data_IF_632037037419
#
_entry.id   IF_632037037419
#
_cell.length_a   1.000
_cell.length_b   1.000
_cell.length_c   1.000
_cell.angle_alpha   90.00
_cell.angle_beta   90.00
_cell.angle_gamma   90.00
#
_symmetry.space_group_name_H-M   'P 1'
#
loop_
_entity.id
_entity.type
_entity.pdbx_description
1 polymer ?
#
# COMPACT_ATOMS: atom_id res chain seq x y z
N UNK A 1 -18.04 36.61 -49.13
CA UNK A 1 -17.03 35.85 -49.33
C UNK A 1 -16.25 36.19 -50.66
N UNK A 2 -15.13 36.54 -50.75
CA UNK A 2 -13.94 37.41 -51.74
C UNK A 2 -13.85 35.95 -52.51
N UNK A 3 -13.83 36.28 -54.22
CA UNK A 3 -13.58 35.62 -55.07
C UNK A 3 -12.33 34.20 -55.44
N UNK A 4 -11.92 35.04 -54.28
CA UNK A 4 -10.54 34.23 -54.29
C UNK A 4 -10.79 32.98 -53.22
N UNK A 5 -11.90 33.05 -52.46
CA UNK A 5 -11.93 32.36 -51.51
C UNK A 5 -12.80 31.18 -52.17
N UNK A 6 -13.27 31.25 -53.38
CA UNK A 6 -14.22 30.50 -53.65
C UNK A 6 -13.56 29.73 -55.01
N UNK A 7 -12.39 30.32 -55.47
CA UNK A 7 -11.56 29.52 -56.25
C UNK A 7 -10.84 28.41 -55.26
N UNK A 8 -10.24 28.90 -54.22
CA UNK A 8 -9.33 28.37 -53.21
C UNK A 8 -10.36 26.93 -52.64
N UNK A 9 -11.71 27.23 -52.76
CA UNK A 9 -12.98 26.71 -51.99
C UNK A 9 -12.71 25.20 -53.15
N UNK A 10 -12.81 25.58 -54.44
CA UNK A 10 -13.22 24.88 -55.50
C UNK A 10 -11.65 23.85 -55.63
N UNK A 11 -10.84 24.13 -55.73
CA UNK A 11 -9.36 23.01 -55.95
C UNK A 11 -9.46 22.61 -54.53
N UNK A 12 -9.77 22.87 -53.65
CA UNK A 12 -9.95 22.21 -52.00
C UNK A 12 -11.20 21.02 -51.81
N UNK A 13 -11.83 21.32 -52.58
CA UNK A 13 -12.90 20.32 -52.92
C UNK A 13 -13.93 20.15 -51.73
N UNK A 14 -13.93 21.46 -51.24
CA UNK A 14 -14.63 21.79 -50.01
C UNK A 14 -16.37 22.90 -50.41
N UNK A 15 -17.34 21.92 -50.64
CA UNK A 15 -18.84 22.34 -51.26
C UNK A 15 -19.07 23.18 -49.68
N UNK A 16 -19.49 24.28 -49.99
CA UNK A 16 -19.36 25.00 -49.23
C UNK A 16 -21.43 24.98 -49.14
N UNK A 17 -21.47 23.76 -48.41
CA UNK A 17 -22.92 23.80 -47.85
C UNK A 17 -22.83 24.24 -46.32
N UNK A 18 -23.77 24.79 -46.13
CA UNK A 18 -23.98 25.70 -44.89
C UNK A 18 -24.39 23.83 -44.04
N UNK A 19 -23.50 23.43 -42.81
CA UNK A 19 -23.39 22.39 -41.98
C UNK A 19 -24.51 23.21 -40.98
N UNK A 20 -25.59 23.34 -40.75
CA UNK A 20 -26.74 23.10 -39.65
C UNK A 20 -26.08 21.26 -39.68
N UNK A 21 -25.57 20.92 -38.22
CA UNK A 21 -25.18 19.53 -37.90
C UNK A 21 -26.75 18.80 -38.28
N UNK A 22 -26.55 17.77 -39.55
CA UNK A 22 -27.39 17.01 -39.20
C UNK A 22 -28.37 16.25 -38.09
N UNK A 23 -29.36 16.77 -38.22
CA UNK A 23 -29.77 16.17 -36.91
C UNK A 23 -29.93 15.03 -36.46
N UNK A 24 -29.35 14.13 -37.27
CA UNK A 24 -29.45 12.55 -37.12
C UNK A 24 -27.62 12.19 -36.18
N UNK A 25 -27.08 13.25 -35.72
CA UNK A 25 -26.38 13.01 -34.45
C UNK A 25 -26.59 13.36 -33.19
N UNK A 26 -28.06 13.90 -33.15
CA UNK A 26 -28.89 14.51 -31.47
C UNK A 26 -29.31 13.29 -30.35
N UNK A 27 -29.51 12.16 -30.99
CA UNK A 27 -30.42 11.43 -30.15
C UNK A 27 -29.32 10.22 -29.96
N UNK A 28 -28.14 9.90 -29.94
CA UNK A 28 -27.13 9.32 -29.54
C UNK A 28 -27.43 9.25 -27.86
N UNK A 29 -28.30 9.23 -27.23
CA UNK A 29 -28.48 9.57 -25.47
C UNK A 29 -27.19 8.77 -25.23
N UNK A 30 -26.62 9.66 -24.80
CA UNK A 30 -25.18 8.81 -24.05
C UNK A 30 -25.37 8.57 -22.72
N UNK A 31 -25.82 7.36 -22.41
CA UNK A 31 -25.90 7.24 -21.06
C UNK A 31 -24.62 6.67 -20.56
N UNK A 32 -24.54 7.17 -19.30
CA UNK A 32 -23.09 6.96 -19.06
C UNK A 32 -22.74 5.87 -18.69
N UNK A 33 -21.58 4.76 -18.56
CA UNK A 33 -21.31 3.34 -18.72
C UNK A 33 -21.67 2.81 -16.79
N UNK A 34 -22.05 4.10 -16.26
CA UNK A 34 -21.97 3.90 -14.72
C UNK A 34 -23.02 4.51 -14.43
N UNK A 35 -24.30 4.09 -13.88
CA UNK A 35 -25.33 4.97 -13.18
C UNK A 35 -25.02 5.95 -11.65
N UNK A 36 -24.38 6.75 -11.46
CA UNK A 36 -24.38 7.53 -10.10
C UNK A 36 -25.08 6.78 -9.21
N UNK A 37 -25.02 6.39 -8.38
CA UNK A 37 -26.15 5.85 -7.22
C UNK A 37 -25.70 7.43 -6.00
N UNK A 38 -26.80 8.10 -6.44
CA UNK A 38 -26.72 9.21 -5.24
C UNK A 38 -27.34 8.65 -3.95
N UNK A 39 -26.88 8.49 -2.63
CA UNK A 39 -27.43 8.48 -1.74
C UNK A 39 -26.92 7.06 -0.94
N UNK A 40 -26.10 7.45 -0.15
CA UNK A 40 -25.43 6.29 0.82
C UNK A 40 -25.23 4.77 0.99
N UNK A 41 -24.17 5.03 -0.16
CA UNK A 41 -23.33 3.19 -0.04
C UNK A 41 -22.71 3.11 1.65
N UNK A 42 -23.63 2.09 2.18
CA UNK A 42 -22.89 1.58 3.40
C UNK A 42 -21.73 1.08 3.16
N UNK A 43 -20.52 1.98 3.24
CA UNK A 43 -18.85 1.63 3.72
C UNK A 43 -19.34 0.39 4.25
N UNK A 44 -19.58 -0.70 4.43
CA UNK A 44 -19.65 -2.01 4.58
C UNK A 44 -17.94 -2.33 4.69
N UNK A 45 -17.40 -1.78 5.22
CA UNK A 45 -15.82 -1.95 6.14
C UNK A 45 -16.15 -3.46 6.69
N UNK A 46 -16.12 -4.26 6.13
CA UNK A 46 -16.10 -5.62 7.01
C UNK A 46 -15.25 -6.38 5.48
N UNK A 47 -14.13 -5.39 4.64
CA UNK A 47 -13.44 -6.35 3.79
C UNK A 47 -12.52 -7.34 4.58
N UNK A 48 -12.80 -8.65 4.86
CA UNK A 48 -11.64 -9.54 5.09
C UNK A 48 -10.62 -8.69 4.43
N UNK A 49 -9.41 -9.00 5.42
CA UNK A 49 -8.17 -9.22 4.25
C UNK A 49 -7.80 -10.19 3.69
N UNK A 50 -8.06 -11.43 4.60
CA UNK A 50 -7.79 -12.56 3.62
C UNK A 50 -9.29 -12.76 2.11
N UNK A 51 -10.39 -12.59 2.45
CA UNK A 51 -10.95 -12.17 1.54
C UNK A 51 -10.75 -11.44 -0.42
N UNK A 52 -9.90 -10.26 0.46
CA UNK A 52 -9.50 -9.13 -0.53
C UNK A 52 -7.67 -10.25 -0.96
N UNK A 53 -7.58 -10.33 -0.42
CA UNK A 53 -6.22 -11.35 -0.71
C UNK A 53 -6.30 -12.43 -1.73
N UNK A 54 -7.47 -12.96 -1.22
CA UNK A 54 -8.08 -14.22 -2.35
C UNK A 54 -8.33 -13.82 -3.86
N UNK A 55 -9.48 -12.79 -3.80
CA UNK A 55 -9.46 -12.25 -4.58
C UNK A 55 -9.00 -11.64 -5.80
N UNK A 56 -7.10 -11.26 -5.33
CA UNK A 56 -6.78 -10.42 -5.81
C UNK A 56 -5.52 -11.52 -6.20
N UNK A 57 -5.33 -12.59 -5.53
CA UNK A 57 -4.51 -13.84 -5.47
C UNK A 57 -4.81 -14.46 -7.10
N UNK A 58 -6.83 -14.90 -7.10
CA UNK A 58 -6.97 -15.36 -8.55
C UNK A 58 -7.17 -14.38 -9.01
N UNK A 59 -7.33 -12.91 -9.23
CA UNK A 59 -7.45 -11.97 -10.65
C UNK A 59 -6.04 -12.06 -11.56
N UNK A 60 -5.06 -12.17 -10.34
CA UNK A 60 -3.79 -12.18 -10.96
C UNK A 60 -2.99 -13.29 -11.78
N UNK A 61 -3.78 -14.42 -11.39
CA UNK A 61 -3.96 -16.23 -11.66
C UNK A 61 -4.23 -15.84 -13.12
N UNK A 62 -5.99 -15.29 -13.46
CA UNK A 62 -6.73 -15.04 -14.26
C UNK A 62 -5.98 -14.54 -15.39
N UNK A 63 -5.48 -13.10 -14.78
CA UNK A 63 -4.66 -12.86 -15.68
C UNK A 63 -3.44 -13.42 -16.19
N UNK A 64 -2.54 -14.11 -15.79
CA UNK A 64 -1.10 -14.79 -15.96
C UNK A 64 -1.39 -16.32 -17.14
N UNK A 65 -2.42 -16.68 -16.67
CA UNK A 65 -3.29 -17.89 -17.43
C UNK A 65 -3.99 -17.19 -19.00
N UNK A 66 -5.08 -16.26 -19.11
CA UNK A 66 -5.12 -15.18 -20.14
C UNK A 66 -3.70 -14.46 -20.86
N UNK A 67 -3.01 -14.64 -20.02
CA UNK A 67 -1.65 -13.87 -20.58
C UNK A 67 -0.80 -14.83 -21.41
N UNK A 68 -0.83 -16.13 -20.91
CA UNK A 68 0.00 -17.09 -21.72
C UNK A 68 -0.34 -17.85 -22.55
N UNK A 69 -1.92 -17.59 -22.63
CA UNK A 69 -2.39 -18.25 -23.53
C UNK A 69 -2.78 -17.19 -24.90
N UNK A 70 -2.65 -15.75 -24.72
CA UNK A 70 -2.39 -14.95 -25.93
C UNK A 70 -1.28 -14.86 -26.04
N UNK A 71 -0.09 -14.84 -25.53
CA UNK A 71 1.20 -15.49 -25.91
C UNK A 71 1.56 -16.61 -26.80
N UNK A 72 0.50 -17.35 -26.17
CA UNK A 72 0.24 -19.02 -27.21
C UNK A 72 -0.40 -18.51 -28.89
N UNK A 73 -0.99 -17.61 -28.68
CA UNK A 73 -1.85 -17.33 -30.26
C UNK A 73 -0.87 -15.86 -30.81
N UNK A 74 -0.83 -15.40 -30.43
CA UNK A 74 0.52 -14.37 -30.77
C UNK A 74 1.85 -14.96 -31.96
N UNK A 75 2.64 -16.34 -30.61
CA UNK A 75 3.51 -17.16 -30.81
C UNK A 75 3.25 -17.28 -32.53
N UNK A 76 1.84 -18.84 -32.47
CA UNK A 76 1.66 -19.33 -33.63
C UNK A 76 1.11 -18.35 -34.92
N UNK A 77 0.96 -17.22 -34.60
CA UNK A 77 0.75 -16.17 -35.88
C UNK A 77 1.88 -15.45 -36.34
N UNK A 78 2.92 -15.61 -35.19
CA UNK A 78 3.90 -15.23 -35.83
C UNK A 78 5.11 -16.34 -36.57
N UNK A 79 4.92 -17.46 -35.76
CA UNK A 79 5.24 -19.17 -36.38
C UNK A 79 4.65 -19.17 -37.95
N UNK A 80 3.47 -18.85 -37.93
CA UNK A 80 2.39 -18.86 -39.23
C UNK A 80 2.89 -17.59 -40.54
N UNK A 81 2.83 -16.70 -40.13
CA UNK A 81 2.98 -14.90 -40.89
C UNK A 81 4.59 -14.91 -40.89
N UNK A 82 5.54 -15.55 -40.18
CA UNK A 82 7.10 -15.07 -40.56
C UNK A 82 7.02 -13.65 -40.22
N UNK A 83 6.06 -13.25 -38.95
CA UNK A 83 6.52 -11.33 -38.79
C UNK A 83 7.03 -10.78 -37.66
N UNK A 84 8.11 -10.88 -38.15
CA UNK A 84 9.22 -9.86 -36.90
C UNK A 84 8.59 -9.15 -36.09
N UNK A 85 7.65 -8.49 -35.89
CA UNK A 85 7.01 -7.71 -35.88
C UNK A 85 5.81 -8.80 -34.40
N UNK A 86 5.27 -9.35 -34.50
CA UNK A 86 4.74 -10.40 -34.10
C UNK A 86 5.73 -10.87 -32.17
N UNK A 87 6.86 -11.00 -32.76
CA UNK A 87 7.88 -11.61 -31.76
C UNK A 87 7.87 -10.40 -30.82
N UNK A 88 8.18 -9.40 -31.29
CA UNK A 88 8.12 -8.13 -30.58
C UNK A 88 7.14 -8.19 -29.43
N UNK A 89 6.17 -8.05 -29.96
CA UNK A 89 5.04 -7.80 -29.35
C UNK A 89 4.48 -8.97 -28.09
N UNK A 90 4.79 -9.95 -28.66
CA UNK A 90 4.99 -11.33 -27.45
C UNK A 90 6.29 -10.82 -26.90
N UNK A 91 7.60 -10.41 -26.97
CA UNK A 91 8.60 -10.43 -25.56
C UNK A 91 7.89 -8.90 -24.95
N UNK A 92 7.32 -7.74 -25.27
CA UNK A 92 6.45 -7.16 -24.35
C UNK A 92 5.61 -7.73 -23.89
N UNK A 93 4.47 -8.54 -24.02
CA UNK A 93 3.48 -9.34 -23.26
C UNK A 93 3.89 -10.43 -21.94
N UNK A 94 5.03 -11.00 -22.71
CA UNK A 94 6.06 -11.69 -21.53
C UNK A 94 6.31 -10.74 -20.69
N UNK A 95 6.89 -9.87 -20.80
CA UNK A 95 7.72 -8.56 -19.54
C UNK A 95 6.22 -8.45 -18.66
N UNK A 96 5.03 -8.03 -19.30
CA UNK A 96 3.96 -7.98 -18.85
C UNK A 96 3.34 -8.75 -17.62
N UNK A 97 2.99 -10.12 -18.35
CA UNK A 97 2.89 -11.28 -17.29
C UNK A 97 4.16 -11.24 -16.73
N UNK A 98 5.23 -11.05 -16.95
CA UNK A 98 6.45 -11.39 -15.82
C UNK A 98 6.34 -10.23 -14.57
N UNK A 99 5.86 -9.06 -15.02
CA UNK A 99 5.61 -7.74 -13.80
C UNK A 99 3.98 -8.45 -13.16
N UNK A 100 3.70 -9.26 -13.53
CA UNK A 100 1.89 -9.56 -13.08
C UNK A 100 2.36 -10.74 -11.74
N UNK A 101 3.41 -11.46 -12.52
CA UNK A 101 3.74 -12.66 -11.50
C UNK A 101 4.58 -12.10 -10.37
N UNK A 102 5.69 -11.30 -10.45
CA UNK A 102 5.69 -10.19 -8.92
C UNK A 102 5.20 -9.50 -8.59
N UNK A 103 4.34 -8.84 -8.93
CA UNK A 103 3.00 -8.84 -8.14
C UNK A 103 1.92 -9.41 -7.14
N UNK A 104 2.41 -11.03 -7.90
CA UNK A 104 1.95 -11.90 -7.11
C UNK A 104 2.47 -12.45 -5.68
N UNK A 105 4.04 -12.49 -6.14
CA UNK A 105 4.92 -12.41 -5.19
C UNK A 105 4.80 -11.30 -3.99
N UNK A 106 4.91 -10.30 -4.77
CA UNK A 106 4.60 -8.82 -3.59
C UNK A 106 3.69 -8.76 -2.66
N UNK A 107 2.26 -9.75 -3.68
CA UNK A 107 0.99 -9.49 -2.36
C UNK A 107 1.11 -10.89 -1.15
N UNK A 108 2.07 -11.72 -1.95
CA UNK A 108 2.19 -13.00 -0.77
C UNK A 108 3.02 -12.43 0.46
N UNK A 109 4.05 -11.91 -0.05
CA UNK A 109 5.43 -11.06 0.78
C UNK A 109 4.10 -10.19 2.37
N UNK A 110 3.61 -8.85 1.59
CA UNK A 110 2.70 -8.18 1.72
C UNK A 110 1.72 -8.71 3.17
N UNK A 111 0.82 -9.92 2.61
CA UNK A 111 0.09 -10.74 3.60
C UNK A 111 0.91 -11.39 4.18
N UNK A 112 2.12 -11.43 4.54
CA UNK A 112 3.45 -12.42 5.44
C UNK A 112 3.39 -11.35 6.40
N UNK A 113 3.96 -10.25 5.82
CA UNK A 113 4.20 -9.22 6.67
C UNK A 113 3.37 -8.70 7.73
N UNK A 114 2.03 -8.68 7.00
CA UNK A 114 0.60 -7.70 8.30
C UNK A 114 0.38 -8.99 9.31
N UNK A 115 0.98 -10.66 8.81
CA UNK A 115 0.52 -11.65 9.33
C UNK A 115 1.58 -11.87 10.86
N UNK A 116 2.54 -11.49 10.53
CA UNK A 116 3.67 -11.24 11.44
C UNK A 116 3.74 -10.50 12.49
N UNK A 117 2.68 -10.76 13.29
CA UNK A 117 2.63 -9.55 14.45
C UNK A 117 4.05 -9.59 14.77
N UNK A 118 4.60 -7.97 15.55
CA UNK A 118 5.70 -8.35 16.55
C UNK A 118 5.97 -8.40 17.70
N UNK A 119 5.70 -9.77 17.77
CA UNK A 119 6.01 -10.77 18.70
C UNK A 119 8.14 -10.67 19.13
N UNK A 120 8.45 -10.23 18.03
CA UNK A 120 10.00 -9.56 18.76
C UNK A 120 10.05 -8.58 19.50
N UNK A 121 9.06 -8.50 20.63
CA UNK A 121 9.88 -7.17 21.24
C UNK A 121 11.60 -7.40 21.40
N UNK A 122 11.95 -6.20 21.00
CA UNK A 122 13.79 -7.10 21.11
C UNK A 122 13.81 -6.79 22.85
N UNK A 123 14.45 -8.52 22.64
CA UNK A 123 15.08 -9.11 24.36
C UNK A 123 16.17 -8.08 24.48
N UNK A 124 16.05 -6.63 24.25
CA UNK A 124 17.10 -5.44 25.30
C UNK A 124 16.38 -4.83 26.06
N UNK A 125 15.06 -5.16 26.97
CA UNK A 125 14.67 -4.77 28.08
C UNK A 125 15.43 -5.21 28.79
N UNK A 126 16.90 -4.48 29.11
CA UNK A 126 17.81 -4.62 30.17
C UNK A 126 17.15 -3.95 31.18
N UNK A 127 16.74 -2.72 31.35
CA UNK A 127 16.28 -1.59 32.31
C UNK A 127 15.04 -1.21 32.79
N UNK A 128 13.83 -1.71 31.70
CA UNK A 128 12.54 -1.56 32.36
C UNK A 128 11.80 -2.31 32.98
N UNK A 129 11.93 -3.43 33.45
CA UNK A 129 11.34 -4.42 34.43
C UNK A 129 12.73 -4.68 35.72
N UNK A 130 12.37 -3.94 36.42
CA UNK A 130 12.60 -4.60 37.63
C UNK A 130 12.65 -5.78 38.55
N UNK A 131 13.26 -6.67 38.27
CA UNK A 131 12.17 -8.19 39.00
C UNK A 131 13.08 -8.78 40.18
N UNK A 132 12.55 -7.64 41.33
CA UNK A 132 12.67 -7.91 42.73
C UNK A 132 11.37 -7.39 43.13
N UNK A 133 11.50 -7.17 44.20
CA UNK A 133 10.40 -7.02 45.64
C UNK A 133 10.10 -5.73 45.98
N UNK A 134 9.22 -5.33 46.32
CA UNK A 134 8.81 -4.32 46.45
C UNK A 134 9.68 -2.96 47.16
N UNK A 135 10.22 -3.85 48.52
CA UNK A 135 10.78 -3.25 49.47
C UNK A 135 12.06 -2.51 48.49
N UNK A 136 12.86 -3.27 47.41
CA UNK A 136 14.31 -3.28 46.92
C UNK A 136 14.01 -1.99 45.98
N UNK A 137 12.43 -1.86 45.36
CA UNK A 137 12.61 -1.00 44.19
C UNK A 137 12.30 0.38 45.32
N UNK A 138 11.52 0.16 46.23
CA UNK A 138 11.33 1.68 47.19
C UNK A 138 12.76 1.60 47.71
N UNK A 139 13.82 1.83 48.02
CA UNK A 139 15.06 1.61 48.55
C UNK A 139 15.45 2.08 47.53
N UNK A 140 15.62 1.72 45.96
CA UNK A 140 15.99 2.59 44.96
C UNK A 140 15.39 4.03 44.62
N UNK A 141 14.21 4.05 45.08
CA UNK A 141 13.52 5.55 44.55
C UNK A 141 13.87 6.19 45.44
N UNK A 142 14.15 5.96 46.57
CA UNK A 142 14.49 6.55 47.83
C UNK A 142 16.28 7.11 47.93
N UNK A 143 16.85 6.71 47.02
CA UNK A 143 18.14 7.13 46.77
C UNK A 143 18.76 7.35 47.86
N UNK A 144 18.80 5.97 48.54
CA UNK A 144 18.96 6.11 49.89
C UNK A 144 20.11 4.58 49.94
N UNK A 145 21.41 5.31 49.48
CA UNK A 145 22.84 4.28 49.78
C UNK A 145 23.26 4.18 51.17
N UNK A 146 23.15 2.45 51.29
CA UNK A 146 23.33 2.28 52.67
C UNK A 146 24.18 3.19 53.40
N UNK A 147 24.82 4.07 53.02
CA UNK A 147 25.62 5.08 53.83
C UNK A 147 25.22 6.09 54.49
N UNK A 148 23.35 6.45 53.43
CA UNK A 148 22.97 7.83 54.58
C UNK A 148 21.59 7.17 55.31
N UNK A 149 21.75 5.82 55.08
CA UNK A 149 21.04 5.38 56.29
C UNK A 149 21.93 5.45 57.72
N UNK A 150 23.35 4.79 57.67
CA UNK A 150 24.16 4.70 58.44
C UNK A 150 24.22 6.51 58.94
N UNK A 151 24.62 7.65 58.01
CA UNK A 151 24.87 9.44 58.42
C UNK A 151 23.96 9.36 58.87
N UNK A 152 22.47 9.36 58.68
CA UNK A 152 21.02 9.66 59.46
C UNK A 152 20.90 8.87 60.86
N UNK A 153 21.47 7.60 61.08
CA UNK A 153 21.26 7.12 62.38
C UNK A 153 22.28 8.00 63.59
N UNK A 154 23.80 8.29 62.91
CA UNK A 154 24.42 8.40 63.36
C UNK A 154 24.29 9.97 64.11
N UNK A 155 23.51 11.14 63.03
CA UNK A 155 22.64 12.30 63.26
C UNK A 155 22.09 11.86 64.16
N UNK A 156 21.02 11.34 63.87
CA UNK A 156 19.77 10.96 65.23
C UNK A 156 20.71 10.75 66.42
N UNK A 157 21.20 10.10 66.38
CA UNK A 157 22.37 9.59 67.92
C UNK A 157 23.41 10.33 68.62
N UNK A 158 22.84 11.84 67.60
CA UNK A 158 23.88 13.06 68.22
C UNK A 158 23.16 13.55 68.43
N UNK A 159 21.83 14.22 68.03
CA UNK A 159 21.12 15.01 68.74
C UNK A 159 19.89 14.57 69.74
N UNK A 160 19.63 13.08 69.30
CA UNK A 160 19.01 12.95 70.85
C UNK A 160 20.25 12.93 72.26
N UNK A 161 21.22 13.17 72.13
CA UNK A 161 21.84 13.53 73.66
C UNK A 161 22.50 12.50 74.30
N UNK A 162 23.24 11.42 73.62
CA UNK A 162 23.56 10.97 74.46
C UNK A 162 25.31 10.81 74.26
N UNK A 163 25.98 11.84 74.16
CA UNK A 163 27.12 12.30 74.91
C UNK A 163 26.77 11.41 76.16
N UNK A 164 27.75 10.32 76.22
CA UNK A 164 28.60 10.02 77.68
C UNK A 164 29.34 11.02 77.65
N UNK A 165 28.93 11.81 79.02
CA UNK A 165 29.91 12.60 79.79
C UNK A 165 30.94 11.73 80.84
N UNK A 166 32.22 11.69 80.29
CA UNK A 166 33.39 11.75 81.33
C UNK A 166 33.68 10.52 81.26
N UNK A 167 34.79 9.76 81.43
CA UNK A 167 36.47 10.53 81.51
C UNK A 167 37.31 9.34 80.45
#
# INVERSE_FOLDING_TARGET
>A
MSKLEESVNEILGIETKPETPTEQVLNQKFEPPVVRKEGDVPVKVEKDINTDYDYSRESYYSLIEKGQEAIQGILDIAKEGQHPRAYEVAGQLIGQVGTTVDKLQDLQKKLKDLKEVPNKTNANIKNALFVGSTAELQKMLKKQSMETVKEKRIENETIDGKAESTE
#
